data_IF_265575425047
#
_entry.id   IF_265575425047
#
_cell.length_a   1.000
_cell.length_b   1.000
_cell.length_c   1.000
_cell.angle_alpha   90.00
_cell.angle_beta   90.00
_cell.angle_gamma   90.00
#
_symmetry.space_group_name_H-M   'P 1'
#
loop_
_entity.id
_entity.type
_entity.pdbx_description
1 polymer ?
#
# COMPACT_ATOMS: atom_id res chain seq x y z
N UNK A 1 21.26 34.52 -4.28
CA UNK A 1 21.18 33.31 -4.40
C UNK A 1 20.17 33.36 -5.85
N UNK A 2 20.87 32.48 -6.77
CA UNK A 2 19.86 32.40 -8.09
C UNK A 2 18.57 31.30 -7.79
N UNK A 3 17.68 31.61 -8.41
CA UNK A 3 16.36 31.14 -8.26
C UNK A 3 16.46 30.12 -8.64
N UNK A 4 16.71 28.70 -7.39
CA UNK A 4 16.78 27.31 -8.73
C UNK A 4 15.54 27.22 -9.17
N UNK A 5 15.29 26.71 -9.81
CA UNK A 5 14.19 26.43 -11.34
C UNK A 5 13.63 25.02 -10.59
N UNK A 6 12.46 25.52 -10.23
CA UNK A 6 11.65 24.71 -9.43
C UNK A 6 11.32 22.79 -9.64
N UNK A 7 11.57 22.55 -10.76
CA UNK A 7 11.54 21.60 -11.84
C UNK A 7 13.01 20.70 -11.04
N UNK A 8 14.01 21.33 -10.75
CA UNK A 8 15.56 20.95 -11.00
C UNK A 8 15.26 20.41 -9.80
N UNK A 9 14.96 21.31 -8.56
CA UNK A 9 14.18 21.64 -7.27
C UNK A 9 13.50 19.71 -7.06
N UNK A 10 12.51 19.43 -7.74
CA UNK A 10 12.00 18.43 -7.62
C UNK A 10 12.44 17.24 -8.08
N UNK A 11 13.55 17.25 -9.39
CA UNK A 11 14.84 16.30 -9.50
C UNK A 11 15.03 15.84 -8.40
N UNK A 12 15.93 16.76 -7.42
CA UNK A 12 17.03 16.75 -6.69
C UNK A 12 16.50 15.64 -5.45
N UNK A 13 14.72 16.18 -5.21
CA UNK A 13 14.02 15.61 -3.94
C UNK A 13 14.21 14.36 -4.45
N UNK A 14 13.70 14.11 -5.92
CA UNK A 14 13.14 12.85 -6.11
C UNK A 14 14.09 11.82 -6.26
N UNK A 15 15.43 12.02 -6.43
CA UNK A 15 16.58 11.08 -6.61
C UNK A 15 16.91 11.08 -4.96
N UNK A 16 16.86 11.73 -4.00
CA UNK A 16 17.27 11.73 -2.65
C UNK A 16 16.00 10.41 -2.08
N UNK A 17 14.80 10.85 -2.27
CA UNK A 17 14.19 9.95 -2.13
C UNK A 17 14.31 8.46 -2.22
N UNK A 18 14.75 8.82 -3.77
CA UNK A 18 14.77 7.44 -4.44
C UNK A 18 15.83 6.59 -3.64
N UNK A 19 17.09 7.24 -3.15
CA UNK A 19 18.32 6.99 -2.38
C UNK A 19 17.53 6.21 -1.39
N UNK A 20 17.05 7.47 -0.34
CA UNK A 20 16.61 7.18 1.31
C UNK A 20 15.64 5.95 0.82
N UNK A 21 15.09 5.56 -0.19
CA UNK A 21 14.39 3.94 -0.20
C UNK A 21 14.28 3.01 -0.03
N UNK A 22 15.73 3.16 -1.47
CA UNK A 22 16.31 1.34 -1.64
C UNK A 22 17.13 1.19 0.04
N UNK A 23 17.54 2.20 0.22
CA UNK A 23 18.77 2.55 1.59
C UNK A 23 17.93 1.42 2.50
N UNK A 24 17.01 2.05 2.97
CA UNK A 24 15.90 1.31 4.06
C UNK A 24 15.47 0.22 3.72
N UNK A 25 15.57 0.03 2.24
CA UNK A 25 14.62 -1.82 1.98
C UNK A 25 16.16 -2.80 2.21
N UNK A 26 17.11 -2.34 1.93
CA UNK A 26 18.18 -3.21 1.74
C UNK A 26 18.71 -2.93 3.23
N UNK A 27 17.81 -2.80 4.78
CA UNK A 27 18.07 -3.44 5.51
C UNK A 27 17.63 -4.63 6.22
N UNK A 28 16.54 -4.84 5.19
CA UNK A 28 15.51 -6.39 5.35
C UNK A 28 15.87 -7.55 4.23
N UNK A 29 17.31 -7.60 3.95
CA UNK A 29 17.73 -8.31 3.09
C UNK A 29 17.30 -10.06 3.67
N UNK A 30 17.38 -10.68 2.39
CA UNK A 30 16.88 -10.69 1.47
C UNK A 30 15.33 -9.65 0.73
N UNK A 31 15.18 -8.88 -0.62
CA UNK A 31 14.58 -8.67 -1.15
C UNK A 31 13.44 -9.70 -1.47
N UNK A 32 12.13 -9.55 -1.83
CA UNK A 32 11.53 -10.65 -2.25
C UNK A 32 11.71 -11.34 -3.87
N UNK A 33 11.05 -12.31 -4.26
CA UNK A 33 11.48 -12.25 -5.51
C UNK A 33 10.51 -12.25 -6.60
N UNK A 34 10.77 -11.90 -7.68
CA UNK A 34 9.50 -11.38 -8.61
C UNK A 34 9.00 -12.84 -8.54
N UNK A 35 7.71 -12.57 -9.14
CA UNK A 35 6.20 -13.49 -8.68
C UNK A 35 6.40 -13.59 -10.61
N UNK A 36 6.75 -13.35 -11.36
CA UNK A 36 6.85 -13.76 -12.96
C UNK A 36 8.83 -13.92 -12.91
N UNK A 37 8.94 -15.19 -13.31
CA UNK A 37 10.98 -14.95 -14.29
C UNK A 37 10.73 -15.81 -15.40
N UNK A 38 11.28 -16.17 -16.28
CA UNK A 38 12.10 -17.17 -17.14
C UNK A 38 13.20 -18.07 -16.69
N UNK A 39 12.47 -19.48 -16.67
CA UNK A 39 13.64 -20.07 -16.39
C UNK A 39 14.64 -20.82 -16.55
N UNK A 40 15.07 -19.74 -18.12
CA UNK A 40 16.43 -19.82 -18.32
C UNK A 40 17.08 -18.67 -17.72
N UNK A 41 16.53 -18.09 -17.67
CA UNK A 41 17.08 -16.60 -16.85
C UNK A 41 16.65 -16.15 -15.42
N UNK A 42 17.05 -16.78 -14.87
CA UNK A 42 16.99 -17.11 -13.10
C UNK A 42 16.75 -14.93 -12.68
N UNK A 43 16.12 -15.16 -11.68
CA UNK A 43 16.33 -13.43 -11.23
C UNK A 43 17.54 -13.75 -10.11
N UNK A 44 18.39 -12.71 -10.28
CA UNK A 44 19.13 -12.27 -9.25
C UNK A 44 18.79 -11.59 -8.33
N UNK A 45 18.92 -11.44 -6.92
CA UNK A 45 18.39 -10.66 -6.05
C UNK A 45 19.89 -9.89 -6.09
N UNK A 46 19.65 -8.54 -5.64
CA UNK A 46 20.67 -7.03 -5.93
C UNK A 46 21.67 -7.71 -4.29
N UNK A 47 22.79 -7.73 -4.11
CA UNK A 47 23.61 -8.28 -3.21
C UNK A 47 24.76 -7.13 -2.59
N UNK A 48 24.27 -5.93 -3.45
CA UNK A 48 25.36 -4.46 -3.02
C UNK A 48 24.24 -3.24 -3.24
N UNK A 49 24.31 -2.51 -1.75
CA UNK A 49 23.64 -1.04 -2.18
C UNK A 49 23.96 -0.11 -2.97
N UNK A 50 24.78 -0.14 -2.86
CA UNK A 50 25.97 1.01 -4.39
C UNK A 50 25.17 0.70 -5.50
N UNK A 51 25.31 -0.71 -6.19
CA UNK A 51 25.07 -1.01 -7.19
C UNK A 51 24.11 -0.98 -7.87
N UNK A 52 22.31 -1.37 -7.00
CA UNK A 52 21.06 -0.82 -7.26
C UNK A 52 21.06 0.69 -7.43
N UNK A 53 21.72 1.82 -6.62
CA UNK A 53 21.65 3.11 -6.13
C UNK A 53 22.13 3.63 -7.47
N UNK A 54 23.12 2.77 -8.05
CA UNK A 54 23.52 3.36 -9.40
C UNK A 54 23.01 3.40 -10.31
N UNK A 55 22.29 2.10 -10.42
CA UNK A 55 21.08 1.54 -11.45
C UNK A 55 19.99 2.33 -11.47
N UNK A 56 19.49 2.78 -10.58
CA UNK A 56 17.83 3.77 -10.33
C UNK A 56 18.54 4.81 -10.44
N UNK A 57 19.61 5.58 -9.73
CA UNK A 57 19.81 6.88 -10.55
C UNK A 57 20.46 6.85 -12.11
N UNK A 58 21.05 6.43 -12.58
CA UNK A 58 21.72 5.67 -13.68
C UNK A 58 20.10 6.44 -14.74
N UNK A 59 19.28 4.90 -14.50
CA UNK A 59 17.94 5.22 -15.64
C UNK A 59 17.36 6.59 -15.27
N UNK A 60 17.64 6.86 -13.69
CA UNK A 60 16.66 8.71 -13.40
C UNK A 60 17.34 9.46 -14.42
N UNK A 61 18.54 9.82 -14.28
CA UNK A 61 19.05 10.76 -14.80
C UNK A 61 19.34 10.78 -16.33
N UNK A 62 18.83 9.34 -16.80
CA UNK A 62 19.12 9.32 -18.64
C UNK A 62 17.18 10.00 -19.27
N UNK A 63 16.40 8.95 -18.16
CA UNK A 63 15.14 8.93 -18.40
C UNK A 63 14.25 10.87 -18.22
N UNK A 64 15.02 11.90 -18.80
CA UNK A 64 14.34 13.48 -18.77
C UNK A 64 13.12 12.97 -18.97
N UNK A 65 13.08 12.73 -20.17
CA UNK A 65 11.64 13.33 -20.78
C UNK A 65 10.54 12.38 -19.74
N UNK A 66 10.49 11.20 -19.35
CA UNK A 66 9.71 10.72 -18.12
C UNK A 66 9.27 11.03 -17.22
N UNK A 67 10.49 11.69 -16.39
CA UNK A 67 10.36 12.56 -15.66
C UNK A 67 9.64 13.53 -15.94
N UNK A 68 9.47 14.41 -16.61
CA UNK A 68 8.94 15.59 -16.98
C UNK A 68 7.68 15.46 -17.63
N UNK A 69 7.18 14.23 -18.27
CA UNK A 69 5.80 13.43 -18.57
C UNK A 69 5.09 13.18 -16.89
N UNK A 70 5.65 12.41 -16.05
CA UNK A 70 5.02 12.44 -14.37
C UNK A 70 4.73 13.49 -13.84
N UNK A 71 6.06 14.76 -13.82
CA UNK A 71 5.67 15.59 -13.57
C UNK A 71 4.48 16.27 -13.81
N UNK A 72 4.32 16.39 -14.96
CA UNK A 72 3.04 16.91 -15.54
C UNK A 72 2.04 16.26 -15.58
N UNK A 73 2.15 15.42 -15.20
CA UNK A 73 0.88 14.10 -14.59
C UNK A 73 0.15 14.49 -13.31
N UNK A 74 1.67 14.92 -12.64
CA UNK A 74 0.93 15.26 -11.37
C UNK A 74 0.64 16.61 -10.72
N UNK A 75 0.94 18.00 -11.86
CA UNK A 75 0.44 19.17 -11.91
C UNK A 75 -0.56 18.75 -12.49
N UNK A 76 -1.46 18.33 -13.55
CA UNK A 76 -2.53 18.05 -13.74
C UNK A 76 -3.50 17.81 -12.72
N UNK A 77 -3.16 16.96 -11.83
CA UNK A 77 -4.26 16.34 -11.05
C UNK A 77 -4.29 17.06 -10.06
N UNK A 78 -2.91 17.29 -9.39
CA UNK A 78 -2.89 18.10 -8.04
C UNK A 78 -2.80 19.66 -7.79
N UNK A 79 -2.59 20.12 -9.33
CA UNK A 79 -2.92 21.95 -9.47
C UNK A 79 -4.32 22.19 -9.05
N UNK A 80 -3.93 23.14 -7.73
CA UNK A 80 -4.84 24.01 -7.22
C UNK A 80 -5.50 25.20 -8.67
N UNK A 81 -6.66 25.18 -8.55
CA UNK A 81 -7.81 25.98 -8.93
C UNK A 81 -7.18 27.44 -9.03
N UNK A 82 -6.93 27.91 -8.22
CA UNK A 82 -6.35 29.32 -7.92
C UNK A 82 -4.89 29.65 -8.78
N UNK A 83 -4.16 28.62 -9.20
CA UNK A 83 -3.03 28.70 -9.35
C UNK A 83 -3.47 28.41 -10.92
N UNK A 84 -4.11 27.59 -11.78
CA UNK A 84 -4.75 27.60 -12.75
C UNK A 84 -5.35 29.28 -13.66
N UNK A 85 -6.15 29.58 -12.37
CA UNK A 85 -7.13 30.89 -12.63
C UNK A 85 -6.19 32.20 -12.48
N UNK A 86 -4.71 31.82 -11.77
CA UNK A 86 -3.72 33.18 -11.59
C UNK A 86 -3.89 34.15 -13.58
N UNK A 87 -3.47 35.30 -12.66
CA UNK A 87 -3.11 36.35 -14.05
C UNK A 87 -1.63 35.76 -14.95
N UNK A 88 -1.04 35.31 -13.94
CA UNK A 88 0.76 34.87 -14.58
C UNK A 88 0.81 32.97 -13.78
N UNK A 89 -0.23 32.26 -14.59
CA UNK A 89 -0.54 30.92 -14.02
C UNK A 89 1.30 30.18 -13.80
N UNK A 90 1.92 30.89 -14.75
CA UNK A 90 3.48 30.14 -15.00
C UNK A 90 3.94 30.34 -13.70
N UNK A 91 4.34 31.73 -13.33
CA UNK A 91 4.63 32.12 -12.24
C UNK A 91 4.59 31.18 -10.61
N UNK A 92 2.99 31.29 -10.77
CA UNK A 92 2.26 30.84 -9.59
C UNK A 92 2.61 29.13 -9.49
N UNK A 93 2.28 28.54 -10.69
CA UNK A 93 3.01 26.92 -10.31
C UNK A 93 4.16 26.83 -10.08
N UNK A 94 5.53 27.43 -10.48
CA UNK A 94 6.59 27.78 -10.51
C UNK A 94 6.63 27.45 -8.49
N UNK A 95 6.13 28.79 -8.18
CA UNK A 95 5.79 29.03 -6.60
C UNK A 95 5.57 27.55 -6.03
N UNK A 96 4.23 27.15 -6.80
CA UNK A 96 3.49 25.97 -5.77
C UNK A 96 4.39 24.80 -5.90
N UNK A 97 5.20 24.51 -6.84
CA UNK A 97 6.18 23.32 -7.29
C UNK A 97 7.20 23.12 -6.63
N UNK A 98 7.57 24.66 -5.82
CA UNK A 98 8.69 25.00 -5.25
C UNK A 98 8.01 24.64 -3.91
N UNK A 99 6.77 24.86 -3.20
CA UNK A 99 5.55 24.77 -2.09
C UNK A 99 5.87 23.08 -1.69
N UNK A 100 5.85 22.51 -2.56
CA UNK A 100 5.21 21.00 -2.52
C UNK A 100 6.19 20.04 -2.87
N UNK A 101 7.53 20.43 -3.40
CA UNK A 101 8.34 19.66 -4.19
C UNK A 101 8.20 18.09 -3.49
N UNK A 102 8.39 17.98 -1.77
CA UNK A 102 8.55 16.57 -1.83
C UNK A 102 7.10 15.61 -1.90
N UNK A 103 5.96 16.63 -1.88
CA UNK A 103 4.83 15.67 -2.08
C UNK A 103 4.46 14.83 -3.38
N UNK A 104 4.77 16.40 -4.45
CA UNK A 104 5.20 16.06 -5.90
C UNK A 104 6.43 14.82 -6.42
N UNK A 105 7.77 15.42 -5.63
CA UNK A 105 8.64 13.81 -5.87
C UNK A 105 7.93 12.44 -5.36
N UNK A 106 7.39 12.73 -4.53
CA UNK A 106 7.13 11.23 -3.78
C UNK A 106 6.07 10.69 -4.52
N UNK A 107 5.13 11.41 -5.44
CA UNK A 107 4.21 11.01 -6.54
C UNK A 107 4.77 10.68 -7.73
N UNK A 108 5.96 11.42 -8.13
CA UNK A 108 6.66 10.83 -9.27
C UNK A 108 7.06 10.03 -9.24
N UNK A 109 7.71 9.41 -7.88
CA UNK A 109 8.54 8.04 -7.59
C UNK A 109 7.57 6.81 -7.79
N UNK A 110 6.40 6.89 -7.18
CA UNK A 110 5.18 6.33 -7.34
C UNK A 110 4.56 5.56 -8.60
N UNK A 111 4.57 7.02 -9.71
CA UNK A 111 4.55 6.66 -10.64
C UNK A 111 5.95 5.69 -11.80
N UNK A 112 7.08 6.70 -11.27
CA UNK A 112 8.09 5.69 -11.62
C UNK A 112 7.99 4.07 -11.23
N UNK A 113 7.98 3.28 -9.99
CA UNK A 113 8.02 2.52 -9.89
C UNK A 113 6.63 1.57 -10.46
N UNK A 114 5.81 2.38 -10.72
CA UNK A 114 4.33 1.53 -11.30
C UNK A 114 4.81 1.49 -13.11
N UNK A 115 5.95 2.01 -13.49
CA UNK A 115 6.53 1.43 -14.74
C UNK A 115 7.09 0.93 -14.46
N UNK A 116 7.99 0.40 -13.54
CA UNK A 116 9.47 -0.63 -13.68
C UNK A 116 8.01 -1.79 -12.86
N UNK A 117 7.23 -2.04 -12.05
CA UNK A 117 6.20 -3.27 -11.82
C UNK A 117 5.29 -3.37 -13.18
N UNK A 118 5.29 -2.44 -14.16
CA UNK A 118 4.53 -2.88 -15.69
C UNK A 118 5.25 -3.65 -16.12
N UNK A 119 6.49 -3.16 -16.17
CA UNK A 119 7.20 -4.07 -17.10
C UNK A 119 7.58 -5.18 -16.60
N UNK A 120 8.21 -5.21 -14.98
CA UNK A 120 8.15 -6.45 -14.08
C UNK A 120 7.07 -8.19 -14.14
N UNK A 121 6.25 -7.39 -14.22
CA UNK A 121 4.45 -8.03 -14.16
C UNK A 121 4.55 -8.31 -15.01
N UNK A 122 5.04 -7.89 -16.83
CA UNK A 122 4.51 -8.77 -17.87
C UNK A 122 4.69 -10.06 -17.94
N UNK A 123 3.44 -11.17 -18.25
CA UNK A 123 3.42 -12.32 -18.14
C UNK A 123 4.51 -13.12 -19.76
N UNK A 124 4.57 -12.06 -20.50
CA UNK A 124 4.91 -12.26 -21.68
C UNK A 124 6.56 -12.51 -21.70
N UNK A 125 7.16 -11.62 -20.98
CA UNK A 125 8.76 -10.86 -20.97
C UNK A 125 8.83 -9.68 -19.43
N UNK A 126 8.76 -10.92 -18.75
CA UNK A 126 8.86 -10.42 -17.48
C UNK A 126 10.49 -9.79 -17.10
N UNK A 127 10.78 -8.28 -16.28
CA UNK A 127 11.78 -8.07 -16.55
C UNK A 127 12.28 -8.01 -14.77
N UNK A 128 12.99 -9.40 -14.64
CA UNK A 128 13.68 -9.14 -12.90
C UNK A 128 14.57 -8.19 -12.29
N UNK A 129 15.10 -7.48 -13.34
CA UNK A 129 16.23 -6.27 -13.03
C UNK A 129 15.10 -4.93 -12.61
N UNK A 130 14.27 -5.23 -13.17
CA UNK A 130 13.01 -3.99 -13.46
C UNK A 130 12.38 -4.25 -11.96
N UNK A 131 12.56 -5.48 -11.83
CA UNK A 131 11.82 -6.16 -10.11
C UNK A 131 11.91 -5.53 -8.98
N UNK A 132 13.21 -6.33 -8.87
CA UNK A 132 14.35 -5.41 -7.84
C UNK A 132 14.61 -4.08 -7.68
N UNK A 133 14.68 -2.83 -8.85
CA UNK A 133 14.65 -1.68 -8.91
C UNK A 133 13.01 -1.08 -7.95
N UNK A 134 12.21 -1.80 -8.51
CA UNK A 134 10.71 -1.57 -8.09
C UNK A 134 10.26 -1.78 -6.89
N UNK A 135 10.50 -3.22 -6.76
CA UNK A 135 10.34 -3.27 -4.86
C UNK A 135 11.52 -2.55 -4.02
N UNK A 136 12.28 -2.52 -4.16
CA UNK A 136 13.43 -1.75 -3.34
C UNK A 136 12.76 -0.47 -2.97
N UNK A 137 12.62 0.17 -3.69
CA UNK A 137 12.06 1.64 -3.73
C UNK A 137 10.60 1.62 -2.82
N UNK A 138 9.64 0.78 -3.33
CA UNK A 138 7.92 0.29 -3.06
C UNK A 138 8.20 0.03 -1.56
N UNK A 139 9.82 -1.37 -1.11
CA UNK A 139 9.35 -1.08 0.46
C UNK A 139 9.81 -0.09 0.85
N UNK A 140 11.02 0.96 0.55
CA UNK A 140 11.23 1.59 1.14
C UNK A 140 10.20 2.85 1.14
N UNK A 141 9.49 3.46 0.43
CA UNK A 141 8.17 3.99 0.64
C UNK A 141 7.51 3.81 1.86
N UNK A 142 6.75 2.54 1.41
CA UNK A 142 5.75 2.07 2.33
C UNK A 142 5.99 1.93 3.85
N UNK A 143 7.72 1.62 4.18
CA UNK A 143 7.98 1.73 5.49
C UNK A 143 8.45 3.29 5.74
N UNK A 144 8.27 4.38 5.36
CA UNK A 144 8.47 5.55 5.75
C UNK A 144 6.57 6.08 5.58
N UNK A 145 5.81 5.61 5.51
CA UNK A 145 3.82 5.63 5.71
C UNK A 145 3.79 6.75 5.51
N UNK A 146 3.70 7.06 4.02
CA UNK A 146 2.54 8.73 4.41
C UNK A 146 1.72 8.31 3.62
N UNK A 147 0.63 9.35 3.92
CA UNK A 147 -0.92 9.08 3.60
C UNK A 147 -1.05 8.73 1.66
N UNK A 148 -0.33 9.63 0.88
CA UNK A 148 0.23 9.59 -0.70
C UNK A 148 0.82 8.14 -0.34
N UNK A 149 1.19 7.45 -0.07
CA UNK A 149 2.31 6.16 -0.38
C UNK A 149 0.46 5.44 0.65
N UNK A 150 0.13 5.33 1.19
CA UNK A 150 -0.76 4.67 1.99
C UNK A 150 -2.15 4.22 0.63
N UNK A 151 -2.32 5.12 0.40
CA UNK A 151 -2.98 5.44 -0.51
C UNK A 151 -2.86 4.70 -2.09
N UNK A 152 -1.86 5.47 -2.76
CA UNK A 152 -1.25 4.81 -4.12
C UNK A 152 -0.31 3.68 -3.88
N UNK A 153 0.09 3.26 -3.17
CA UNK A 153 1.01 2.14 -3.08
C UNK A 153 0.41 0.51 -3.23
N UNK A 154 -1.08 0.27 -2.26
CA UNK A 154 -2.27 -0.22 -2.30
C UNK A 154 -2.61 -0.89 -3.83
N UNK A 155 -2.58 -0.06 -4.84
CA UNK A 155 -2.94 -0.89 -5.96
C UNK A 155 -1.66 -1.83 -7.03
N UNK A 156 -0.80 -0.87 -6.34
CA UNK A 156 0.90 -1.62 -6.85
C UNK A 156 1.01 -3.30 -6.07
N UNK A 157 0.92 -3.15 -4.80
CA UNK A 157 0.85 -4.34 -3.94
C UNK A 157 -0.47 -5.27 -4.26
N UNK A 158 -1.33 -5.08 -4.79
CA UNK A 158 -2.76 -5.62 -5.04
C UNK A 158 -2.14 -6.00 -6.72
N UNK A 159 -1.52 -5.43 -7.48
CA UNK A 159 -0.56 -6.46 -8.75
C UNK A 159 0.52 -7.32 -8.29
N UNK A 160 1.11 -6.71 -7.30
CA UNK A 160 2.17 -8.04 -6.77
C UNK A 160 1.56 -9.38 -6.95
N UNK A 161 0.07 -9.36 -5.21
CA UNK A 161 -0.39 -10.61 -5.62
C UNK A 161 -1.28 -11.09 -6.55
N UNK A 162 -1.61 -10.94 -7.59
CA UNK A 162 -2.34 -11.26 -8.88
C UNK A 162 -0.72 -11.91 -9.50
N UNK A 163 0.19 -11.23 -9.59
CA UNK A 163 1.42 -10.85 -10.54
C UNK A 163 1.05 -10.69 -11.92
N UNK A 164 0.40 -9.47 -12.16
CA UNK A 164 0.42 -8.54 -13.17
C UNK A 164 0.52 -7.78 -13.07
N UNK A 165 0.59 -7.18 -14.62
CA UNK A 165 0.77 -5.68 -14.76
C UNK A 165 -0.07 -4.55 -14.22
N UNK A 166 0.12 -3.54 -13.03
CA UNK A 166 -0.32 -2.74 -13.26
C UNK A 166 -1.59 -1.45 -13.49
N UNK A 167 -2.82 -1.49 -13.41
CA UNK A 167 -3.78 -0.96 -14.40
C UNK A 167 -4.06 -1.79 -15.16
N UNK A 168 -4.38 -3.07 -15.37
CA UNK A 168 -4.69 -4.10 -15.53
C UNK A 168 -5.49 -5.38 -14.85
N UNK A 169 -6.32 -4.44 -13.77
CA UNK A 169 -7.27 -5.17 -13.30
C UNK A 169 -8.67 -5.33 -14.22
N UNK A 170 -8.86 -6.26 -14.50
CA UNK A 170 -10.19 -6.02 -14.97
C UNK A 170 -11.16 -6.60 -14.18
N UNK A 171 -11.58 -5.98 -12.90
CA UNK A 171 -13.00 -5.32 -12.51
C UNK A 171 -13.86 -5.89 -13.33
N UNK A 172 -14.14 -7.13 -14.20
CA UNK A 172 -15.71 -7.65 -14.93
C UNK A 172 -16.56 -7.26 -13.44
N UNK A 173 -17.20 -6.42 -12.85
CA UNK A 173 -18.12 -6.53 -12.19
C UNK A 173 -19.24 -6.33 -13.63
N UNK A 174 -20.01 -7.57 -12.85
CA UNK A 174 -21.14 -8.08 -14.04
C UNK A 174 -22.58 -7.60 -13.24
N UNK A 175 -22.85 -6.07 -12.97
CA UNK A 175 -24.10 -5.99 -12.39
C UNK A 175 -25.14 -5.78 -13.37
N UNK A 176 -26.41 -5.12 -13.20
CA UNK A 176 -27.73 -5.37 -13.54
C UNK A 176 -27.54 -4.27 -14.52
N UNK A 177 -26.90 -3.31 -14.87
CA UNK A 177 -26.37 -2.21 -15.77
C UNK A 177 -25.69 -2.68 -16.88
N UNK A 178 -25.00 -3.63 -16.77
CA UNK A 178 -24.25 -4.08 -17.81
C UNK A 178 -24.56 -5.09 -18.94
N UNK A 179 -24.35 -4.83 -20.28
CA UNK A 179 -24.49 -5.69 -21.44
C UNK A 179 -24.38 -7.10 -21.30
N UNK A 180 -23.59 -7.87 -20.14
CA UNK A 180 -23.01 -9.08 -20.17
C UNK A 180 -23.69 -9.42 -18.61
N UNK A 181 -24.56 -8.85 -18.01
CA UNK A 181 -25.08 -9.42 -17.18
C UNK A 181 -26.65 -10.69 -17.57
N UNK A 182 -26.20 -11.76 -16.78
CA UNK A 182 -27.55 -12.49 -17.48
C UNK A 182 -28.46 -12.95 -16.31
N UNK A 183 -28.26 -12.36 -15.16
CA UNK A 183 -29.49 -12.51 -13.91
C UNK A 183 -28.97 -13.83 -13.19
N UNK A 184 -28.04 -15.10 -13.50
CA UNK A 184 -28.32 -16.09 -12.79
C UNK A 184 -27.11 -16.50 -12.13
N UNK A 185 -26.33 -15.40 -12.14
CA UNK A 185 -25.22 -15.13 -11.24
C UNK A 185 -25.51 -14.17 -10.55
N UNK A 186 -25.82 -14.52 -9.09
CA UNK A 186 -25.62 -13.43 -7.67
C UNK A 186 -24.01 -12.37 -8.50
N UNK A 187 -24.13 -11.22 -8.15
CA UNK A 187 -22.84 -10.65 -8.76
C UNK A 187 -21.63 -10.98 -7.65
N UNK A 188 -20.90 -11.57 -8.39
CA UNK A 188 -19.84 -12.96 -7.82
C UNK A 188 -18.83 -11.43 -8.09
N UNK A 189 -18.30 -10.81 -7.53
CA UNK A 189 -17.32 -10.22 -7.73
C UNK A 189 -16.32 -11.65 -7.69
N UNK A 190 -16.11 -11.61 -8.88
CA UNK A 190 -14.67 -12.68 -9.15
C UNK A 190 -13.49 -12.34 -8.64
N UNK A 191 -13.32 -12.67 -7.42
CA UNK A 191 -12.10 -12.39 -6.57
C UNK A 191 -10.95 -12.46 -7.53
N UNK A 192 -10.21 -11.64 -7.90
CA UNK A 192 -8.85 -12.86 -8.68
C UNK A 192 -7.96 -13.27 -8.18
N UNK A 193 -8.01 -14.43 -8.84
CA UNK A 193 -7.05 -15.64 -8.15
C UNK A 193 -5.77 -14.97 -8.24
N UNK A 194 -5.25 -15.47 -7.07
CA UNK A 194 -3.97 -14.31 -6.59
C UNK A 194 -3.07 -15.48 -7.10
N UNK A 195 -1.39 -15.26 -7.35
CA UNK A 195 -0.83 -15.83 -7.79
C UNK A 195 0.39 -16.47 -6.61
N UNK A 196 0.49 -17.74 -6.65
CA UNK A 196 1.22 -18.29 -5.97
C UNK A 196 2.31 -17.45 -5.43
N UNK A 197 3.30 -17.08 -6.45
CA UNK A 197 4.16 -16.62 -6.15
C UNK A 197 4.41 -15.13 -6.12
N UNK A 198 3.28 -14.58 -6.31
CA UNK A 198 2.83 -13.09 -6.15
C UNK A 198 2.48 -13.28 -3.99
N UNK A 199 1.96 -14.32 -4.08
CA UNK A 199 1.61 -14.15 -2.61
C UNK A 199 2.96 -14.42 -1.85
N UNK A 200 3.93 -15.18 -1.81
CA UNK A 200 5.10 -15.16 -1.51
C UNK A 200 5.71 -14.00 -1.31
N UNK A 201 5.57 -13.01 -2.38
CA UNK A 201 6.25 -11.90 -2.36
C UNK A 201 5.86 -10.69 -1.67
N UNK A 202 4.29 -11.13 -1.63
CA UNK A 202 3.33 -9.99 -0.97
C UNK A 202 3.25 -10.12 0.77
N UNK A 203 3.74 -11.57 1.39
CA UNK A 203 4.05 -11.82 2.73
C UNK A 203 5.40 -11.61 2.87
N UNK A 204 6.24 -11.68 1.85
CA UNK A 204 7.74 -11.30 2.33
C UNK A 204 7.18 -9.70 2.90
N UNK A 205 6.78 -8.88 1.77
CA UNK A 205 6.68 -7.63 1.91
C UNK A 205 5.96 -6.75 3.55
N UNK A 206 4.90 -8.00 3.38
CA UNK A 206 4.41 -7.49 4.74
C UNK A 206 4.71 -8.16 6.19
N UNK A 207 5.46 -9.52 6.00
CA UNK A 207 6.60 -9.29 7.04
C UNK A 207 7.47 -8.66 7.52
N UNK A 208 8.24 -7.84 6.34
CA UNK A 208 8.98 -6.42 6.23
C UNK A 208 8.48 -5.54 7.32
N UNK A 209 7.52 -4.59 6.46
CA UNK A 209 6.06 -3.71 7.21
C UNK A 209 5.75 -3.79 8.88
N UNK A 210 5.75 -5.40 8.87
CA UNK A 210 4.74 -5.59 10.73
C UNK A 210 6.61 -5.54 11.39
N UNK A 211 7.55 -6.21 11.02
CA UNK A 211 8.78 -5.59 11.82
C UNK A 211 8.97 -4.32 11.73
N UNK A 212 8.41 -3.45 11.18
CA UNK A 212 9.58 -2.43 11.12
C UNK A 212 8.14 -1.39 11.97
N UNK A 213 6.69 -1.66 11.85
CA UNK A 213 5.65 -0.92 12.34
C UNK A 213 5.69 -1.02 14.00
N UNK A 214 6.42 -1.99 14.79
CA UNK A 214 6.66 -2.13 16.16
C UNK A 214 7.13 -0.88 16.38
N UNK A 215 8.40 -0.44 15.63
CA UNK A 215 9.16 1.26 16.52
C UNK A 215 8.50 2.16 15.57
N UNK A 216 8.60 2.32 14.82
CA UNK A 216 7.79 3.00 13.33
C UNK A 216 6.07 3.31 12.96
N UNK A 217 5.73 4.52 12.52
CA UNK A 217 4.55 4.05 11.88
C UNK A 217 4.59 3.84 10.22
N UNK A 218 4.21 3.10 10.16
CA UNK A 218 4.02 2.69 8.62
C UNK A 218 2.70 2.55 7.90
N UNK A 219 2.43 2.06 6.77
CA UNK A 219 0.81 1.78 5.41
C UNK A 219 0.54 0.89 6.61
N UNK A 220 1.02 -0.62 7.20
CA UNK A 220 0.32 -1.46 7.30
C UNK A 220 -1.24 -1.76 8.37
N UNK A 221 -1.19 -0.37 8.79
CA UNK A 221 -2.51 -0.83 9.86
C UNK A 221 -3.85 -0.56 8.76
N UNK A 222 -3.46 0.74 8.02
CA UNK A 222 -4.64 0.88 6.52
C UNK A 222 -4.12 -0.04 5.73
N UNK A 223 -3.40 -1.21 5.28
CA UNK A 223 -3.76 -1.95 4.49
C UNK A 223 -4.19 -3.34 5.08
N UNK A 224 -3.82 -3.52 5.84
CA UNK A 224 -4.57 -4.30 7.07
C UNK A 224 -6.50 -4.36 6.69
N UNK A 225 -6.76 -3.24 7.17
CA UNK A 225 -7.70 -3.37 6.93
C UNK A 225 -8.48 -3.20 5.65
N UNK A 226 -7.45 -2.60 4.43
CA UNK A 226 -8.49 -3.01 3.18
C UNK A 226 -8.11 -4.35 2.63
N UNK A 227 -7.08 -5.27 3.32
CA UNK A 227 -6.81 -6.48 3.32
C UNK A 227 -7.88 -7.10 3.89
N UNK A 228 -8.79 -6.66 4.98
CA UNK A 228 -10.21 -7.51 5.80
C UNK A 228 -10.82 -7.38 4.79
N UNK A 229 -10.92 -7.40 3.68
CA UNK A 229 -12.23 -7.33 3.35
C UNK A 229 -12.95 -8.61 2.34
N UNK A 230 -11.58 -9.24 1.65
CA UNK A 230 -11.55 -10.28 0.60
C UNK A 230 -11.12 -11.44 1.43
N UNK A 231 -12.32 -12.76 1.39
CA UNK A 231 -11.65 -13.40 1.99
C UNK A 231 -10.43 -14.56 1.60
N UNK A 232 -10.41 -14.67 0.40
CA UNK A 232 -9.69 -15.44 -0.49
C UNK A 232 -8.25 -14.74 0.01
N UNK A 233 -8.03 -13.69 0.01
CA UNK A 233 -6.38 -12.83 -0.05
C UNK A 233 -6.33 -13.03 1.77
N UNK A 234 -7.25 -12.62 2.51
CA UNK A 234 -7.01 -12.52 3.60
C UNK A 234 -6.46 -13.97 4.02
N UNK A 235 -6.80 -14.47 3.78
CA UNK A 235 -6.30 -16.37 4.85
C UNK A 235 -4.87 -16.37 3.72
N UNK A 236 -4.95 -16.34 2.28
CA UNK A 236 -3.62 -16.41 1.92
C UNK A 236 -2.56 -15.57 2.21
N UNK A 237 -2.81 -14.27 2.73
CA UNK A 237 -2.15 -13.20 3.60
C UNK A 237 -2.01 -13.81 5.01
N UNK A 238 -2.19 -14.40 5.39
CA UNK A 238 -2.62 -14.66 7.15
C UNK A 238 -3.10 -13.32 7.42
N UNK A 239 -4.17 -12.62 7.16
CA UNK A 239 -4.35 -11.10 7.72
C UNK A 239 -4.88 -11.25 9.23
N UNK A 240 -5.68 -12.14 9.48
CA UNK A 240 -6.25 -12.40 11.06
C UNK A 240 -4.82 -12.27 11.90
N UNK A 241 -3.60 -13.09 11.51
CA UNK A 241 -2.64 -13.34 12.45
C UNK A 241 -1.76 -12.05 12.68
N UNK A 242 -1.73 -11.62 11.80
CA UNK A 242 -0.76 -10.11 11.77
C UNK A 242 -1.64 -8.84 12.05
N UNK A 243 -2.87 -8.68 12.30
CA UNK A 243 -3.80 -8.22 13.15
C UNK A 243 -3.42 -8.37 14.57
N UNK A 244 -3.83 -9.92 14.62
CA UNK A 244 -3.45 -9.95 16.52
C UNK A 244 -2.11 -9.82 16.89
N UNK A 245 -0.96 -9.54 16.18
CA UNK A 245 0.16 -8.97 16.65
C UNK A 245 0.57 -7.79 16.78
N UNK A 246 -0.47 -7.14 15.77
CA UNK A 246 -0.26 -5.57 15.97
C UNK A 246 -1.59 -5.35 16.98
N UNK A 247 -2.30 -6.05 17.62
CA UNK A 247 -3.63 -5.42 18.29
C UNK A 247 -2.68 -5.94 19.83
N UNK A 248 -1.93 -6.48 20.02
CA UNK A 248 -0.76 -6.80 21.33
C UNK A 248 0.34 -6.10 21.55
N UNK A 249 1.03 -5.86 20.14
CA UNK A 249 2.21 -4.41 20.08
C UNK A 249 1.37 -3.32 19.75
N UNK A 250 0.21 -2.53 19.79
CA UNK A 250 -0.16 -1.63 19.33
C UNK A 250 0.21 -0.48 19.81
N UNK A 251 0.77 0.66 19.19
CA UNK A 251 0.75 1.97 19.57
C UNK A 251 -0.77 2.66 19.21
N UNK A 252 -0.67 3.42 19.91
CA UNK A 252 -2.55 4.59 20.37
C UNK A 252 -2.63 4.79 18.87
N UNK A 253 -2.34 5.02 17.68
CA UNK A 253 -2.15 5.89 16.26
C UNK A 253 -3.18 5.26 15.48
N UNK A 254 -3.18 3.29 15.32
CA UNK A 254 -3.64 3.00 14.19
C UNK A 254 -5.25 2.38 14.89
N UNK A 255 -5.55 2.57 16.17
CA UNK A 255 -6.58 2.08 17.14
C UNK A 255 -7.88 1.64 16.37
N UNK A 256 -8.20 2.84 15.48
CA UNK A 256 -9.50 3.04 14.75
C UNK A 256 -9.35 1.83 13.69
N UNK A 257 -8.32 1.77 12.58
CA UNK A 257 -8.17 0.78 11.24
C UNK A 257 -7.97 -0.58 11.89
N UNK A 258 -7.47 -0.63 12.97
CA UNK A 258 -7.16 -2.43 13.41
C UNK A 258 -8.55 -2.88 14.06
N UNK A 259 -9.11 -2.61 14.54
CA UNK A 259 -10.80 -2.63 14.92
C UNK A 259 -11.50 -2.82 13.91
N UNK A 260 -11.25 -1.86 12.97
CA UNK A 260 -12.15 -2.16 12.11
C UNK A 260 -12.03 -3.63 10.87
N UNK A 261 -10.10 -4.07 10.88
CA UNK A 261 -9.55 -5.02 10.10
C UNK A 261 -10.74 -5.99 10.89
N UNK A 262 -10.71 -6.17 12.58
CA UNK A 262 -11.12 -7.04 12.90
C UNK A 262 -12.49 -7.08 13.04
N UNK A 263 -13.67 -6.59 12.52
CA UNK A 263 -14.77 -6.30 12.23
C UNK A 263 -15.01 -7.03 10.92
N UNK A 264 -13.86 -6.44 9.49
CA UNK A 264 -14.38 -6.69 8.50
C UNK A 264 -14.17 -8.30 8.02
N UNK A 265 -12.88 -8.81 8.97
CA UNK A 265 -12.93 -10.36 9.05
C UNK A 265 -13.90 -11.29 9.38
N UNK A 266 -14.82 -10.71 9.84
CA UNK A 266 -16.37 -11.52 10.46
C UNK A 266 -16.79 -12.44 9.82
N UNK A 267 -17.20 -12.11 8.37
CA UNK A 267 -17.76 -12.64 7.30
C UNK A 267 -17.07 -14.33 7.27
N UNK A 268 -15.96 -14.07 7.08
CA UNK A 268 -15.34 -15.31 6.51
C UNK A 268 -13.97 -15.39 7.34
N UNK A 269 -13.30 -15.21 8.57
CA UNK A 269 -13.04 -15.31 9.56
C UNK A 269 -13.58 -15.07 10.62
N UNK A 270 -14.26 -15.40 11.31
CA UNK A 270 -15.32 -15.19 11.90
C UNK A 270 -14.79 -15.74 13.81
N UNK A 271 -14.41 -17.11 14.47
CA UNK A 271 -13.55 -17.49 15.23
C UNK A 271 -12.33 -16.47 15.45
N UNK A 272 -11.43 -15.87 14.50
CA UNK A 272 -10.47 -15.41 14.76
C UNK A 272 -10.67 -13.92 14.42
N UNK A 273 -11.37 -13.66 13.95
CA UNK A 273 -12.34 -12.02 14.42
C UNK A 273 -12.67 -12.22 15.97
N UNK A 274 -13.59 -12.88 16.47
CA UNK A 274 -14.23 -13.05 17.68
C UNK A 274 -12.95 -12.90 18.99
N UNK A 275 -11.96 -13.76 18.69
CA UNK A 275 -10.78 -13.72 19.28
C UNK A 275 -10.00 -12.22 19.80
N UNK A 276 -9.87 -12.05 17.71
CA UNK A 276 -9.16 -10.44 17.79
C UNK A 276 -9.77 -9.40 19.07
N UNK A 277 -11.69 -9.19 18.36
CA UNK A 277 -12.43 -8.80 18.82
C UNK A 277 -12.64 -8.71 21.11
N UNK A 278 -12.56 -9.67 20.85
CA UNK A 278 -12.15 -10.08 22.62
C UNK A 278 -10.93 -9.68 22.94
N UNK A 279 -9.57 -9.77 22.66
CA UNK A 279 -8.61 -9.13 22.83
C UNK A 279 -8.45 -8.00 23.68
N UNK A 280 -9.10 -6.93 21.94
CA UNK A 280 -9.44 -5.50 21.67
C UNK A 280 -9.94 -5.58 23.64
N UNK A 281 -10.84 -5.75 23.31
CA UNK A 281 -12.07 -5.48 24.70
C UNK A 281 -11.29 -5.46 25.80
N UNK A 282 -10.28 -6.46 25.70
CA UNK A 282 -9.58 -6.69 27.15
C UNK A 282 -7.94 -5.84 27.25
N UNK A 283 -7.75 -5.62 25.99
CA UNK A 283 -6.47 -4.53 26.09
C UNK A 283 -6.38 -3.49 27.29
N UNK A 284 -5.04 -3.26 27.65
CA UNK A 284 -4.78 -1.73 28.38
C UNK A 284 -4.95 -0.83 27.89
N UNK A 285 -5.10 -0.29 26.16
CA UNK A 285 -5.54 0.86 25.97
C UNK A 285 -6.70 1.37 25.64
N UNK A 286 -6.82 2.64 25.80
CA UNK A 286 -7.96 2.89 26.21
C UNK A 286 -8.52 3.13 24.69
N UNK A 287 -8.19 3.78 23.61
CA UNK A 287 -8.60 4.27 22.07
C UNK A 287 -8.77 2.87 22.01
N UNK A 288 -8.03 1.74 22.04
CA UNK A 288 -8.80 0.60 20.88
C UNK A 288 -10.12 0.11 21.68
N UNK A 289 -10.44 -0.24 23.21
CA UNK A 289 -12.06 0.15 23.79
C UNK A 289 -12.56 0.51 22.94
N UNK A 290 -12.46 2.15 23.17
CA UNK A 290 -13.17 3.06 23.01
C UNK A 290 -13.66 2.91 21.61
N UNK A 291 -12.44 2.78 20.74
CA UNK A 291 -13.56 2.03 19.27
C UNK A 291 -14.36 1.46 18.93
N UNK A 292 -14.07 -0.21 19.70
CA UNK A 292 -14.25 -1.08 19.81
C UNK A 292 -15.97 -1.05 20.13
N UNK A 293 -15.96 0.10 21.26
CA UNK A 293 -17.31 -0.09 21.95
C UNK A 293 -18.39 0.99 21.11
N UNK A 294 -17.53 1.64 20.24
CA UNK A 294 -18.24 2.75 18.73
C UNK A 294 -18.73 2.21 17.89
N UNK A 295 -18.38 0.80 17.39
CA UNK A 295 -18.43 -0.03 16.37
C UNK A 295 -19.28 -1.43 17.06
N UNK A 296 -19.69 -1.56 17.94
CA UNK A 296 -20.77 -2.65 18.49
C UNK A 296 -21.76 -2.78 17.80
N UNK A 297 -22.60 -1.80 17.22
CA UNK A 297 -23.57 -2.07 15.90
C UNK A 297 -23.29 -2.90 14.86
N UNK A 298 -22.11 -2.61 14.29
CA UNK A 298 -21.38 -3.23 13.24
C UNK A 298 -21.19 -4.64 13.72
N UNK A 299 -20.48 -4.86 14.54
CA UNK A 299 -20.47 -6.33 15.19
C UNK A 299 -22.00 -6.48 15.63
N UNK A 300 -22.74 -6.30 16.21
CA UNK A 300 -24.00 -6.79 16.11
C UNK A 300 -24.93 -7.09 14.91
N UNK A 301 -24.51 -6.71 13.85
CA UNK A 301 -25.16 -6.76 12.58
C UNK A 301 -24.79 -8.57 11.94
N UNK A 302 -23.77 -8.84 12.54
CA UNK A 302 -23.21 -10.69 12.51
C UNK A 302 -23.42 -10.99 13.35
N UNK A 303 -23.32 -10.93 14.86
CA UNK A 303 -23.34 -11.58 15.65
C UNK A 303 -23.94 -11.14 16.76
N UNK A 304 -25.15 -11.12 17.17
CA UNK A 304 -25.84 -10.16 18.27
C UNK A 304 -25.37 -10.78 19.70
N UNK A 305 -25.19 -12.05 19.99
CA UNK A 305 -24.93 -12.87 21.27
C UNK A 305 -23.55 -12.17 21.89
N UNK A 306 -22.42 -12.34 20.76
CA UNK A 306 -20.89 -11.82 20.83
C UNK A 306 -21.10 -10.55 21.24
N UNK A 307 -21.57 -9.48 20.61
CA UNK A 307 -21.85 -8.08 20.57
C UNK A 307 -22.24 -8.20 22.20
N UNK A 308 -23.57 -8.64 22.98
CA UNK A 308 -23.77 -8.83 24.33
C UNK A 308 -22.62 -8.66 24.80
N UNK A 309 -22.14 -9.91 24.95
CA UNK A 309 -20.31 -10.48 25.87
C UNK A 309 -19.67 -9.09 25.76
N UNK A 310 -19.37 -8.49 24.75
CA UNK A 310 -18.26 -7.23 24.58
C UNK A 310 -19.12 -5.94 25.48
N UNK A 311 -20.29 -5.50 24.95
CA UNK A 311 -20.89 -4.61 25.49
C UNK A 311 -20.78 -4.72 27.51
N UNK A 312 -20.90 -5.82 28.02
CA UNK A 312 -21.62 -5.88 29.92
C UNK A 312 -19.63 -5.87 29.91
N UNK A 313 -19.23 -6.54 29.36
CA UNK A 313 -17.21 -6.14 29.73
C UNK A 313 -17.35 -4.92 29.62
N UNK A 314 -17.14 -3.75 28.63
CA UNK A 314 -16.80 -2.74 27.93
C UNK A 314 -17.85 -1.54 29.26
N UNK A 315 -19.18 -1.85 29.77
CA UNK A 315 -19.96 -0.94 30.90
C UNK A 315 -19.21 -1.57 32.06
N UNK A 316 -18.70 -2.51 32.18
CA UNK A 316 -17.84 -2.37 33.52
C UNK A 316 -16.12 -2.00 33.67
N UNK A 317 -15.70 -1.30 32.34
CA UNK A 317 -14.37 -0.82 31.91
C UNK A 317 -15.29 0.54 32.90
N UNK A 318 -13.53 1.13 33.58
CA UNK A 318 -13.53 1.91 34.31
C UNK A 318 -13.45 3.84 34.03
N UNK A 319 -12.76 3.43 32.49
CA UNK A 319 -11.80 4.28 31.78
C UNK A 319 -13.30 4.75 30.30
#
# INVERSE_FOLDING_TARGET
MARREAKALVREICNNLLIESISLSFDFLPLPNPPLEFPDFPARPPTELSKIIQQALGISSVDTAGFLYRLEQVIEKEEPDFVKRHIDPDREREKWLTKHSEMIAEQILILQIKDWFYSALDENSPDTDRWYLAISVFIGLILRGSEITEAQCFPLFNSIIIARQPGNLSIKSTGPHHISWNGETGGNFAEEIAHPSGVLAANSILDIVELYEIDHRTVLPYWLERLSVGGHISNLLNIPARLQNLVLDSNEHASENLVMSAILLFPHHSEESKEILFEICNSEQILLRRNLASNLSRIGSEDYKFTQILLEKLLNDKD
#
